data_IF_988693434581
#
_entry.id   IF_988693434581
#
_cell.length_a   1.000
_cell.length_b   1.000
_cell.length_c   1.000
_cell.angle_alpha   90.00
_cell.angle_beta   90.00
_cell.angle_gamma   90.00
#
_symmetry.space_group_name_H-M   'P 1'
#
loop_
_entity.id
_entity.type
_entity.pdbx_description
1 polymer ?
#
# COMPACT_ATOMS: atom_id res chain seq x y z
N UNK A 1 0.11 15.43 -4.43
CA UNK A 1 0.80 13.91 -4.51
C UNK A 1 -0.30 12.89 -3.64
N UNK A 2 -0.71 11.83 -4.03
CA UNK A 2 -1.66 11.24 -2.86
C UNK A 2 -0.68 10.47 -2.32
N UNK A 3 -0.82 10.17 -1.00
CA UNK A 3 -0.17 8.92 -0.23
C UNK A 3 -0.15 7.83 -0.65
N UNK A 4 -1.72 7.02 -0.97
CA UNK A 4 -1.60 5.73 -2.14
C UNK A 4 -2.33 6.09 -2.64
N UNK A 5 -2.52 4.68 -3.92
CA UNK A 5 -3.64 4.62 -5.07
C UNK A 5 -4.11 3.32 -4.77
N UNK A 6 -5.50 3.70 -4.93
CA UNK A 6 -6.04 2.59 -4.85
C UNK A 6 -6.47 1.67 -6.34
N UNK A 7 -6.34 0.70 -6.83
CA UNK A 7 -6.66 0.26 -8.29
C UNK A 7 -6.27 -1.49 -8.57
N UNK A 8 -6.30 -1.33 -9.66
CA UNK A 8 -6.24 -2.68 -10.36
C UNK A 8 -4.56 -2.78 -10.83
N UNK A 9 -4.49 -3.86 -11.62
CA UNK A 9 -2.55 -4.33 -11.87
C UNK A 9 -2.24 -3.24 -13.04
N UNK A 10 -3.16 -2.05 -13.39
CA UNK A 10 -2.05 -1.29 -14.78
C UNK A 10 -1.71 -0.35 -13.55
N UNK A 11 -2.04 0.41 -12.38
CA UNK A 11 -1.56 1.08 -10.90
C UNK A 11 0.16 0.84 -11.10
N UNK A 12 0.26 -0.37 -11.07
CA UNK A 12 1.67 -0.41 -11.15
C UNK A 12 2.78 0.00 -11.78
N UNK A 13 2.33 0.73 -12.75
CA UNK A 13 2.75 1.06 -14.09
C UNK A 13 3.06 2.83 -13.84
N UNK A 14 2.11 3.16 -12.72
CA UNK A 14 2.14 4.94 -11.92
C UNK A 14 2.83 4.56 -11.29
N UNK A 15 3.09 3.62 -10.30
CA UNK A 15 3.97 3.66 -9.16
C UNK A 15 5.24 3.53 -8.96
N UNK A 16 5.66 2.65 -10.74
CA UNK A 16 6.81 2.48 -11.17
C UNK A 16 7.28 4.46 -11.30
N UNK A 17 7.00 4.69 -12.34
CA UNK A 17 7.01 6.18 -12.75
C UNK A 17 6.97 7.16 -11.66
N UNK A 18 6.22 6.88 -10.66
CA UNK A 18 6.17 7.75 -9.24
C UNK A 18 7.73 7.97 -8.86
N UNK A 19 8.03 6.40 -8.55
CA UNK A 19 8.93 6.35 -7.67
C UNK A 19 10.79 6.27 -8.43
N UNK A 20 10.12 6.38 -9.81
CA UNK A 20 11.31 7.16 -10.72
C UNK A 20 11.59 8.42 -10.17
N UNK A 21 10.55 9.26 -10.75
CA UNK A 21 11.08 10.61 -9.71
C UNK A 21 11.72 10.68 -8.90
N UNK A 22 11.49 9.82 -7.91
CA UNK A 22 12.42 9.52 -6.40
C UNK A 22 11.63 9.06 -5.58
N UNK A 23 11.95 8.86 -4.23
CA UNK A 23 11.72 7.99 -3.38
C UNK A 23 10.26 8.35 -2.63
N UNK A 24 10.54 9.94 -2.25
CA UNK A 24 9.63 10.83 -1.72
C UNK A 24 8.34 10.84 -2.66
N UNK A 25 9.02 10.95 -3.56
CA UNK A 25 7.18 10.86 -4.78
C UNK A 25 6.53 9.94 -5.24
N UNK A 26 6.96 8.68 -5.07
CA UNK A 26 6.63 7.60 -4.62
C UNK A 26 5.15 7.34 -4.25
N UNK A 27 4.19 6.70 -5.28
CA UNK A 27 2.62 6.42 -5.01
C UNK A 27 2.68 5.19 -4.77
N UNK A 28 2.81 4.50 -3.48
CA UNK A 28 1.83 2.69 -3.23
C UNK A 28 0.67 2.44 -4.05
N UNK A 29 0.70 1.32 -4.92
CA UNK A 29 -0.38 1.13 -4.86
C UNK A 29 -1.05 -0.25 -4.06
N UNK A 30 -2.64 0.18 -3.93
CA UNK A 30 -3.31 -1.10 -3.04
C UNK A 30 -4.10 -1.44 -3.77
N UNK A 31 -4.14 -2.83 -4.16
CA UNK A 31 -4.44 -3.36 -5.03
C UNK A 31 -6.03 -4.13 -4.70
N UNK A 32 -7.11 -3.27 -5.21
CA UNK A 32 -8.51 -3.38 -5.12
C UNK A 32 -9.29 -2.67 -5.84
N UNK A 33 -9.84 -3.56 -6.89
CA UNK A 33 -10.49 -3.68 -7.91
C UNK A 33 -10.41 -4.61 -9.31
N UNK A 34 -10.27 -4.61 -10.49
CA UNK A 34 -10.62 -5.57 -11.28
C UNK A 34 -9.61 -5.12 -12.58
N UNK A 35 -8.62 -5.34 -13.30
CA UNK A 35 -8.60 -6.74 -13.24
C UNK A 35 -7.20 -6.76 -12.58
N UNK A 36 -7.07 -7.94 -11.24
CA UNK A 36 -5.94 -8.01 -10.29
C UNK A 36 -5.21 -9.17 -10.99
N UNK A 37 -3.71 -9.26 -11.93
CA UNK A 37 -3.25 -10.31 -12.65
C UNK A 37 -1.82 -10.57 -11.87
N UNK A 38 -1.45 -9.15 -11.00
CA UNK A 38 -0.11 -9.80 -11.00
C UNK A 38 0.19 -10.04 -9.14
N UNK A 39 -0.79 -10.59 -8.31
CA UNK A 39 -1.48 -11.24 -7.27
C UNK A 39 -2.22 -12.10 -7.41
N UNK A 40 -2.16 -13.32 -6.90
CA UNK A 40 -2.82 -14.56 -6.73
C UNK A 40 -3.51 -14.54 -5.61
N UNK A 41 -5.23 -15.28 -5.85
CA UNK A 41 -6.54 -15.15 -4.84
C UNK A 41 -6.94 -14.17 -4.09
N UNK A 42 -6.38 -12.90 -4.79
CA UNK A 42 -7.62 -11.99 -4.38
C UNK A 42 -8.78 -11.49 -4.67
N UNK A 43 -9.42 -12.24 -6.21
CA UNK A 43 -10.54 -12.51 -6.33
C UNK A 43 -11.60 -13.31 -5.45
N UNK A 44 -11.07 -13.73 -4.21
CA UNK A 44 -12.18 -14.03 -3.26
C UNK A 44 -12.43 -13.28 -2.57
N UNK A 45 -11.69 -11.85 -2.12
CA UNK A 45 -12.04 -11.20 -1.08
C UNK A 45 -13.29 -10.67 -1.50
N UNK A 46 -13.68 -9.89 -0.42
CA UNK A 46 -14.94 -9.41 -0.10
C UNK A 46 -15.02 -7.58 -0.30
N UNK A 47 -15.78 -6.76 -1.06
CA UNK A 47 -16.03 -5.20 -1.04
C UNK A 47 -16.71 -4.98 -0.76
N UNK A 48 -17.86 -5.92 -0.57
CA UNK A 48 -19.36 -5.46 -0.30
C UNK A 48 -19.93 -5.57 1.38
N UNK A 49 -20.63 -4.90 1.64
CA UNK A 49 -21.29 -4.85 3.62
C UNK A 49 -20.07 -4.78 4.33
N UNK A 50 -20.54 -5.20 5.39
CA UNK A 50 -19.77 -4.84 6.51
C UNK A 50 -18.27 -6.41 6.63
N UNK A 51 -18.71 -7.11 6.29
CA UNK A 51 -17.41 -8.13 5.61
C UNK A 51 -16.27 -7.37 4.77
N UNK A 52 -17.06 -6.74 3.89
CA UNK A 52 -16.09 -5.52 2.91
C UNK A 52 -15.16 -4.92 3.30
N UNK A 53 -15.98 -3.68 4.06
CA UNK A 53 -15.68 -2.80 4.99
C UNK A 53 -14.59 -3.39 6.35
N UNK A 54 -14.32 -4.09 6.63
CA UNK A 54 -13.52 -5.07 7.76
C UNK A 54 -12.30 -5.21 6.67
N UNK A 55 -12.07 -6.12 6.01
CA UNK A 55 -11.02 -6.34 4.64
C UNK A 55 -10.54 -4.88 4.16
N UNK A 56 -11.31 -4.09 3.39
CA UNK A 56 -10.56 -2.55 2.77
C UNK A 56 -10.14 -1.65 4.49
N UNK A 57 -10.74 -1.71 5.06
CA UNK A 57 -10.20 -1.11 6.68
C UNK A 57 -8.65 -1.93 7.09
N UNK A 58 -8.96 -3.36 7.21
CA UNK A 58 -7.65 -4.05 7.45
C UNK A 58 -6.28 -3.12 6.15
N UNK A 59 -7.06 -3.49 4.93
CA UNK A 59 -5.60 -3.64 4.42
C UNK A 59 -5.60 -2.18 4.12
N UNK A 60 -5.98 -1.30 4.31
CA UNK A 60 -5.49 0.10 3.79
C UNK A 60 -4.80 0.51 5.28
N UNK A 61 -5.13 0.24 6.66
CA UNK A 61 -3.90 0.38 7.87
C UNK A 61 -2.94 -0.14 7.49
N UNK A 62 -2.97 -1.50 7.26
CA UNK A 62 -1.48 -2.24 7.44
C UNK A 62 -0.69 -1.73 5.77
N UNK A 63 -1.49 -1.11 4.92
CA UNK A 63 -0.60 -0.67 3.62
C UNK A 63 0.23 0.83 4.56
N UNK A 64 -0.40 1.43 5.00
CA UNK A 64 -0.02 2.55 5.90
C UNK A 64 1.20 2.37 6.41
N UNK A 65 0.65 1.00 7.15
CA UNK A 65 2.24 0.71 8.57
C UNK A 65 3.13 -0.03 7.55
N UNK A 66 3.19 -0.67 6.66
CA UNK A 66 3.99 -1.32 5.94
C UNK A 66 4.84 0.29 5.33
N UNK A 67 4.41 0.87 4.99
CA UNK A 67 5.19 2.16 3.90
C UNK A 67 5.61 2.83 5.42
N UNK A 68 5.10 3.47 6.50
CA UNK A 68 6.14 4.00 8.12
C UNK A 68 7.14 3.09 8.14
N UNK A 69 6.47 2.34 7.88
CA UNK A 69 8.25 1.09 8.39
C UNK A 69 8.99 1.57 7.34
N UNK A 70 8.84 1.20 6.45
CA UNK A 70 9.76 1.50 5.26
C UNK A 70 10.51 2.77 5.24
N UNK A 71 9.72 3.79 6.01
CA UNK A 71 10.34 4.75 5.78
C UNK A 71 11.57 5.05 7.29
N UNK A 72 10.81 4.52 8.04
CA UNK A 72 11.64 4.38 9.50
C UNK A 72 12.70 3.24 9.83
N UNK A 73 13.01 2.57 8.98
CA UNK A 73 14.01 1.50 9.18
C UNK A 73 15.67 1.71 8.87
N UNK A 74 15.61 3.11 8.54
CA UNK A 74 17.40 3.87 8.16
C UNK A 74 17.60 3.73 9.79
N UNK A 75 19.11 2.60 9.80
CA UNK A 75 19.62 2.74 11.03
C UNK A 75 20.49 4.02 11.43
N UNK A 76 20.28 4.58 12.41
CA UNK A 76 21.41 5.70 12.73
C UNK A 76 20.63 6.80 12.62
N UNK A 77 19.43 6.76 11.14
CA UNK A 77 19.04 8.00 10.62
C UNK A 77 17.73 8.56 10.92
N UNK A 78 16.50 7.33 10.75
CA UNK A 78 15.49 6.88 10.73
C UNK A 78 14.64 6.68 11.86
N UNK A 79 15.28 5.55 12.20
CA UNK A 79 14.97 4.28 13.23
C UNK A 79 14.62 4.94 14.70
N UNK A 80 14.95 5.96 14.88
CA UNK A 80 14.41 6.27 16.25
C UNK A 80 12.43 6.41 16.24
N UNK A 81 12.09 6.60 15.15
CA UNK A 81 10.22 6.11 14.99
C UNK A 81 10.12 4.66 14.66
N UNK A 82 10.95 3.33 14.58
CA UNK A 82 10.90 2.03 14.21
C UNK A 82 10.51 1.56 15.40
N UNK A 83 8.90 1.55 16.03
CA UNK A 83 8.24 1.43 17.19
C UNK A 83 7.81 -0.32 16.79
N UNK A 84 7.91 -0.72 18.19
CA UNK A 84 7.25 -2.07 18.32
C UNK A 84 6.25 -2.21 18.52
N UNK A 85 5.25 -1.29 18.80
CA UNK A 85 4.15 -1.03 18.81
C UNK A 85 3.57 0.08 17.83
N UNK A 86 2.44 -0.09 17.72
CA UNK A 86 2.16 0.82 16.17
C UNK A 86 0.62 0.97 16.90
#
# INVERSE_FOLDING_TARGET
>A
KPDFLIGNSYGKFIQRDTLHKGKEFEVPLIRIGFPLFDRHHLHRQTTIGYEGAMQVVTTLVNAVLERLDQETMGMGTTDYNFDLVR
#
